data_IF_893916077727
#
_entry.id   IF_893916077727
#
_cell.length_a   1.000
_cell.length_b   1.000
_cell.length_c   1.000
_cell.angle_alpha   90.00
_cell.angle_beta   90.00
_cell.angle_gamma   90.00
#
_symmetry.space_group_name_H-M   'P 1'
#
loop_
_entity.id
_entity.type
_entity.pdbx_description
1 polymer ?
#
# COMPACT_ATOMS: atom_id res chain seq x y z
N UNK A 1 21.88 -1.27 10.76
CA UNK A 1 20.93 -1.33 9.45
C UNK A 1 20.08 -0.49 9.16
N UNK A 2 20.18 0.67 8.19
CA UNK A 2 19.20 1.78 8.18
C UNK A 2 18.73 1.36 6.90
N UNK A 3 17.35 1.50 6.93
CA UNK A 3 16.23 1.96 5.57
C UNK A 3 15.45 2.93 5.85
N UNK A 4 15.19 3.61 4.46
CA UNK A 4 14.30 4.35 3.99
C UNK A 4 12.73 4.17 3.29
N UNK A 5 12.04 4.48 3.79
CA UNK A 5 10.66 4.56 3.31
C UNK A 5 10.67 5.45 2.62
N UNK A 6 9.64 5.49 1.21
CA UNK A 6 9.26 6.46 0.77
C UNK A 6 8.10 6.25 0.14
N UNK A 7 7.47 7.48 -0.48
CA UNK A 7 6.23 7.13 -1.53
C UNK A 7 6.46 7.27 -2.63
N UNK A 8 5.91 6.89 -3.35
CA UNK A 8 6.31 6.95 -5.12
C UNK A 8 6.08 8.16 -5.69
N UNK A 9 6.37 9.61 -4.87
CA UNK A 9 6.79 10.63 -6.28
C UNK A 9 7.72 10.74 -7.10
N UNK A 10 7.83 11.66 -8.35
CA UNK A 10 9.02 11.39 -8.80
C UNK A 10 10.46 11.63 -8.23
N UNK A 11 10.23 12.62 -7.42
CA UNK A 11 11.61 13.47 -6.78
C UNK A 11 11.99 12.11 -5.77
N UNK A 12 11.18 11.15 -5.03
CA UNK A 12 11.91 10.11 -4.22
C UNK A 12 12.08 9.32 -5.40
N UNK A 13 11.78 8.53 -6.18
CA UNK A 13 12.44 7.68 -7.55
C UNK A 13 13.79 8.42 -7.73
N UNK A 14 14.04 9.69 -8.19
CA UNK A 14 15.48 10.22 -8.25
C UNK A 14 15.95 10.47 -7.45
N UNK A 15 15.89 10.89 -6.03
CA UNK A 15 16.88 10.60 -4.78
C UNK A 15 16.98 9.31 -4.76
N UNK A 16 16.30 7.96 -4.54
CA UNK A 16 16.68 6.74 -4.57
C UNK A 16 17.88 6.41 -5.81
N UNK A 17 17.29 7.18 -7.30
CA UNK A 17 18.60 7.21 -7.90
C UNK A 17 20.05 7.59 -8.19
N UNK A 18 19.71 8.91 -6.75
CA UNK A 18 20.79 9.55 -7.14
C UNK A 18 21.83 8.79 -6.35
N UNK A 19 21.45 7.90 -4.89
CA UNK A 19 22.45 7.38 -4.16
C UNK A 19 23.38 5.89 -5.25
N UNK A 20 23.20 5.66 -6.14
CA UNK A 20 23.31 4.88 -7.06
C UNK A 20 24.79 5.44 -8.49
N UNK A 21 24.77 6.80 -7.97
CA UNK A 21 25.57 7.02 -9.22
C UNK A 21 26.51 6.13 -9.94
N UNK A 22 25.41 5.66 -11.48
CA UNK A 22 25.24 5.18 -12.38
C UNK A 22 24.89 3.76 -12.15
N UNK A 23 24.97 3.37 -11.19
CA UNK A 23 24.47 1.84 -11.21
C UNK A 23 22.82 1.66 -10.92
N UNK A 24 22.45 0.61 -11.51
CA UNK A 24 21.05 0.52 -11.81
C UNK A 24 20.66 -0.14 -10.07
N UNK A 25 19.91 0.80 -9.58
CA UNK A 25 18.82 0.27 -7.69
C UNK A 25 18.85 -1.16 -8.11
N UNK A 26 18.09 -1.95 -9.40
CA UNK A 26 17.33 -3.34 -9.30
C UNK A 26 18.82 -4.29 -8.98
N UNK A 27 20.06 -3.98 -9.76
CA UNK A 27 20.83 -5.00 -9.47
C UNK A 27 21.81 -5.39 -8.43
N UNK A 28 21.46 -3.87 -7.46
CA UNK A 28 22.01 -3.74 -6.19
C UNK A 28 21.13 -4.02 -5.24
N UNK A 29 19.50 -4.58 -5.75
CA UNK A 29 18.36 -5.05 -4.38
C UNK A 29 17.93 -3.56 -3.82
N UNK A 30 18.56 -2.15 -4.17
CA UNK A 30 17.94 -1.31 -3.20
C UNK A 30 18.77 -0.93 -1.92
N UNK A 31 19.87 -1.50 -2.31
CA UNK A 31 20.80 -1.36 -0.61
C UNK A 31 22.22 -0.42 -1.68
N UNK A 32 22.50 0.47 -0.80
CA UNK A 32 23.96 1.10 -0.73
C UNK A 32 24.44 1.44 0.40
N UNK A 33 25.69 2.06 0.10
CA UNK A 33 26.21 2.04 1.60
C UNK A 33 26.11 3.46 2.30
N UNK A 34 25.76 3.49 3.54
CA UNK A 34 25.31 4.78 4.15
C UNK A 34 26.73 5.64 4.25
N UNK A 35 26.66 7.48 3.53
CA UNK A 35 27.46 7.48 3.96
C UNK A 35 28.33 8.04 4.75
N UNK A 36 28.31 7.73 6.23
CA UNK A 36 28.28 8.44 7.66
C UNK A 36 28.72 7.44 8.14
N UNK A 37 28.32 5.80 8.02
CA UNK A 37 29.17 4.85 8.60
C UNK A 37 29.48 3.71 8.19
N UNK A 38 29.23 3.74 6.90
CA UNK A 38 29.94 2.58 5.93
C UNK A 38 28.65 1.46 6.03
N UNK A 39 27.70 1.24 6.81
CA UNK A 39 26.98 0.16 7.01
C UNK A 39 25.57 0.35 5.42
N UNK A 40 25.08 -1.00 5.30
CA UNK A 40 24.34 -0.96 4.47
C UNK A 40 22.46 0.22 5.23
N UNK A 41 22.37 0.73 4.05
CA UNK A 41 21.35 1.50 3.90
C UNK A 41 20.12 0.92 2.51
N UNK A 42 18.82 0.56 2.86
CA UNK A 42 17.87 0.11 2.13
C UNK A 42 16.50 0.94 1.43
N UNK A 43 16.81 1.33 0.29
CA UNK A 43 15.38 1.52 -0.38
C UNK A 43 14.12 1.03 0.08
N UNK A 44 13.31 1.71 0.37
CA UNK A 44 11.79 0.60 0.23
C UNK A 44 10.82 1.95 -0.30
N UNK A 45 10.29 1.40 -1.36
CA UNK A 45 8.85 2.15 -1.70
C UNK A 45 7.63 1.62 -1.06
N UNK A 46 7.03 2.37 -0.05
CA UNK A 46 5.83 2.32 0.80
C UNK A 46 4.53 1.05 -0.05
N UNK A 47 4.68 0.35 0.75
CA UNK A 47 3.33 -1.16 0.60
C UNK A 47 2.35 -0.48 0.17
N UNK A 48 1.79 0.30 1.09
CA UNK A 48 0.46 0.43 1.11
C UNK A 48 -0.29 1.51 0.30
N UNK A 49 0.84 1.95 0.15
CA UNK A 49 0.66 3.02 -1.02
C UNK A 49 0.78 2.80 -2.51
N UNK A 50 1.56 1.53 -2.57
CA UNK A 50 1.64 0.53 -4.27
C UNK A 50 0.96 -0.41 -4.26
N UNK A 51 -0.29 -0.78 -2.75
CA UNK A 51 -1.53 -1.74 -3.51
C UNK A 51 -2.41 -0.70 -4.09
N UNK A 52 -2.42 0.74 -3.42
CA UNK A 52 -3.25 1.52 -3.37
C UNK A 52 -3.39 2.11 -5.70
N UNK A 53 -1.74 1.97 -5.07
CA UNK A 53 -1.66 2.01 -6.99
C UNK A 53 -2.00 1.29 -8.05
N UNK A 54 -1.75 -0.34 -7.47
CA UNK A 54 -2.24 -1.26 -8.49
C UNK A 54 -3.64 -0.70 -8.38
N UNK A 55 -4.30 -1.12 -7.90
CA UNK A 55 -5.83 -0.80 -7.64
C UNK A 55 -5.67 0.43 -8.58
N UNK A 56 -5.44 1.43 -8.76
CA UNK A 56 -5.23 2.14 -9.57
C UNK A 56 -5.44 2.15 -10.84
N UNK A 57 -4.41 1.67 -11.31
CA UNK A 57 -4.39 1.43 -12.76
C UNK A 57 -5.40 0.30 -13.22
N UNK A 58 -5.45 -0.63 -12.15
CA UNK A 58 -6.74 -1.71 -12.79
C UNK A 58 -8.21 -0.56 -12.84
N UNK A 59 -8.17 0.23 -12.34
CA UNK A 59 -9.49 1.49 -12.45
C UNK A 59 -9.05 2.14 -14.06
N UNK A 60 -8.10 2.48 -14.26
CA UNK A 60 -7.77 3.05 -15.69
C UNK A 60 -8.18 2.47 -16.55
N UNK A 61 -8.09 1.17 -16.49
CA UNK A 61 -8.11 -0.60 -17.60
C UNK A 61 -9.54 -0.58 -18.32
N UNK A 62 -10.18 0.51 -18.40
CA UNK A 62 -11.81 0.92 -18.84
C UNK A 62 -12.50 1.92 -19.34
N UNK A 63 -11.41 3.06 -19.24
CA UNK A 63 -12.17 4.59 -19.20
C UNK A 63 -11.76 4.61 -20.64
N UNK A 64 -13.54 4.26 -21.62
CA UNK A 64 -13.88 4.30 -22.82
C UNK A 64 -13.39 5.45 -23.74
N UNK A 65 -13.14 6.85 -22.37
CA UNK A 65 -13.25 8.12 -22.72
C UNK A 65 -11.99 8.78 -23.32
N UNK A 66 -10.83 7.96 -22.56
CA UNK A 66 -9.27 8.46 -23.05
C UNK A 66 -8.85 7.21 -22.96
N UNK A 67 -7.59 6.58 -24.44
CA UNK A 67 -7.05 5.77 -24.46
C UNK A 67 -7.06 4.63 -23.48
N UNK A 68 -7.47 3.83 -23.44
CA UNK A 68 -7.23 2.89 -22.03
C UNK A 68 -5.98 2.05 -22.39
N UNK A 69 -5.68 2.42 -20.48
CA UNK A 69 -4.42 1.32 -20.24
C UNK A 69 -4.83 0.08 -20.29
N UNK A 70 -4.96 -0.63 -21.33
CA UNK A 70 -5.66 -2.32 -21.21
C UNK A 70 -4.68 -3.23 -21.05
N UNK A 71 -4.40 -3.32 -18.98
CA UNK A 71 -3.68 -4.45 -18.58
C UNK A 71 -4.18 -5.64 -18.95
N UNK A 72 -3.16 -6.87 -19.67
CA UNK A 72 -3.12 -7.74 -20.31
C UNK A 72 -2.20 -8.57 -19.55
N UNK A 73 -2.24 -9.73 -19.33
CA UNK A 73 -1.58 -11.07 -18.66
C UNK A 73 -1.69 -12.46 -20.13
N UNK A 74 -0.67 -12.37 -20.50
CA UNK A 74 -1.05 -13.19 -22.05
C UNK A 74 -1.98 -12.48 -23.00
N UNK A 75 -2.44 -13.37 -23.49
CA UNK A 75 -3.94 -12.75 -24.26
C UNK A 75 -5.22 -12.86 -23.39
N UNK A 76 -5.14 -11.92 -22.30
CA UNK A 76 -6.38 -12.09 -21.36
C UNK A 76 -6.19 -10.58 -20.84
N UNK A 77 -7.15 -9.90 -20.75
CA UNK A 77 -7.37 -8.48 -20.20
C UNK A 77 -7.61 -8.47 -18.68
N UNK A 78 -7.38 -7.71 -17.96
CA UNK A 78 -7.58 -7.32 -16.61
C UNK A 78 -8.74 -5.82 -16.50
N UNK A 79 -9.67 -6.05 -16.22
CA UNK A 79 -10.31 -5.14 -16.29
C UNK A 79 -11.63 -4.37 -15.09
N UNK A 80 -11.26 -3.17 -14.99
CA UNK A 80 -11.97 -2.58 -13.77
C UNK A 80 -13.68 -3.58 -13.89
N UNK A 81 -13.90 -3.85 -15.28
CA UNK A 81 -15.08 -4.16 -15.39
C UNK A 81 -15.60 -5.72 -14.99
N UNK A 82 -14.37 -6.41 -14.82
CA UNK A 82 -14.26 -7.87 -14.18
C UNK A 82 -14.54 -7.74 -12.74
N UNK A 83 -13.88 -6.74 -11.90
CA UNK A 83 -14.24 -6.78 -10.34
C UNK A 83 -15.97 -6.06 -10.43
N UNK A 84 -16.47 -5.03 -11.21
CA UNK A 84 -17.59 -4.65 -10.63
C UNK A 84 -18.43 -5.64 -11.13
N UNK A 85 -18.60 -6.31 -12.23
CA UNK A 85 -19.18 -7.80 -12.61
C UNK A 85 -18.91 -8.76 -11.22
N UNK A 86 -18.39 -9.07 -10.95
CA UNK A 86 -18.10 -10.00 -9.74
C UNK A 86 -18.59 -9.37 -8.00
N UNK A 87 -18.81 -7.79 -8.13
CA UNK A 87 -19.62 -7.61 -7.06
C UNK A 87 -20.83 -7.57 -7.26
N UNK A 88 -21.69 -7.13 -8.51
CA UNK A 88 -22.42 -7.11 -8.79
C UNK A 88 -23.48 -8.27 -8.58
N UNK A 89 -22.70 -9.31 -9.31
CA UNK A 89 -23.67 -10.65 -8.79
C UNK A 89 -23.34 -10.90 -7.94
N UNK A 90 -22.91 -10.85 -6.55
CA UNK A 90 -22.50 -10.77 -5.38
C UNK A 90 -23.82 -10.57 -4.38
N UNK A 91 -23.72 -9.25 -4.76
CA UNK A 91 -25.16 -8.54 -4.26
C UNK A 91 -26.31 -8.83 -5.00
N UNK A 92 -26.52 -9.02 -5.98
CA UNK A 92 -27.72 -10.13 -6.75
C UNK A 92 -28.11 -11.20 -6.30
N UNK A 93 -27.05 -12.19 -6.09
CA UNK A 93 -26.83 -13.09 -6.00
C UNK A 93 -27.28 -14.14 -4.54
N UNK A 94 -26.75 -13.19 -3.53
CA UNK A 94 -26.77 -13.66 -2.15
C UNK A 94 -27.78 -12.93 -1.16
N UNK A 95 -28.73 -13.77 -0.46
CA UNK A 95 -28.73 -12.51 0.85
C UNK A 95 -27.90 -11.81 1.57
N UNK A 96 -26.69 -12.72 1.92
CA UNK A 96 -25.41 -12.30 2.29
C UNK A 96 -24.23 -12.52 1.68
N UNK A 97 -23.66 -11.24 1.39
CA UNK A 97 -22.36 -11.44 0.02
C UNK A 97 -21.52 -12.08 0.78
N UNK A 98 -20.54 -12.62 -0.41
CA UNK A 98 -19.58 -14.01 -0.16
C UNK A 98 -18.14 -12.72 0.68
N UNK A 99 -18.01 -11.33 -0.08
CA UNK A 99 -17.37 -10.81 0.30
C UNK A 99 -18.33 -9.19 1.00
N UNK A 100 -18.55 -9.47 2.18
CA UNK A 100 -18.98 -8.88 3.10
C UNK A 100 -18.47 -7.18 3.42
N UNK A 101 -17.16 -6.95 3.22
CA UNK A 101 -16.68 -5.96 2.76
C UNK A 101 -16.78 -4.62 1.93
N UNK A 102 -17.04 -5.00 0.61
CA UNK A 102 -17.30 -4.36 -0.51
C UNK A 102 -18.47 -3.71 -0.28
N UNK A 103 -18.76 -2.41 -0.63
CA UNK A 103 -19.50 -1.49 -0.99
C UNK A 103 -19.55 -0.91 -2.37
N UNK A 104 -20.48 -0.08 -2.50
CA UNK A 104 -20.61 1.09 -3.89
C UNK A 104 -19.18 1.72 -3.84
N UNK A 105 -19.01 2.07 -2.76
CA UNK A 105 -17.86 3.04 -2.89
C UNK A 105 -16.53 2.87 -3.48
N UNK A 106 -16.16 1.28 -3.17
CA UNK A 106 -15.29 0.75 -3.54
C UNK A 106 -15.11 1.00 -5.17
N UNK A 107 -15.65 0.96 -5.87
CA UNK A 107 -16.64 0.79 -7.39
C UNK A 107 -16.38 2.05 -8.16
N UNK A 108 -17.35 2.86 -7.57
CA UNK A 108 -17.73 4.48 -7.65
C UNK A 108 -16.39 5.31 -7.12
N UNK A 109 -15.72 5.64 -7.40
CA UNK A 109 -14.64 6.15 -6.74
C UNK A 109 -14.19 7.61 -7.10
N UNK A 110 -14.86 8.29 -6.57
CA UNK A 110 -14.52 10.07 -5.90
C UNK A 110 -12.68 9.77 -5.96
N UNK A 111 -11.74 11.26 -6.05
CA UNK A 111 -10.60 11.29 -6.05
C UNK A 111 -10.52 11.40 -4.56
N UNK A 112 -11.36 11.33 -3.48
CA UNK A 112 -10.66 11.11 -2.08
C UNK A 112 -10.74 9.78 -2.16
N UNK A 113 -11.75 9.29 -2.51
CA UNK A 113 -11.84 7.80 -2.24
C UNK A 113 -10.62 6.90 -2.83
N UNK A 114 -9.96 7.62 -4.20
CA UNK A 114 -9.03 6.52 -4.77
C UNK A 114 -7.98 6.81 -3.92
N UNK A 115 -7.71 8.15 -2.78
CA UNK A 115 -6.90 7.55 -1.98
C UNK A 115 -7.19 7.08 -0.28
N UNK A 116 -7.41 6.08 -0.18
CA UNK A 116 -7.94 5.07 1.06
C UNK A 116 -7.49 4.34 0.59
N UNK A 117 -6.75 3.83 1.24
CA UNK A 117 -5.81 2.39 1.87
C UNK A 117 -7.20 1.36 1.39
N UNK A 118 -7.25 1.48 2.71
CA UNK A 118 -8.68 -0.09 2.50
C UNK A 118 -9.60 -0.32 1.91
N UNK A 119 -10.31 0.87 0.83
CA UNK A 119 -10.78 0.43 -0.08
C UNK A 119 -9.82 -0.38 -1.38
N UNK A 120 -8.54 0.02 -1.35
CA UNK A 120 -7.62 -0.88 -2.09
C UNK A 120 -7.29 -2.11 -1.63
N UNK A 121 -6.83 -2.31 -0.10
CA UNK A 121 -6.82 -3.61 -0.01
C UNK A 121 -8.17 -4.73 0.19
N UNK A 122 -9.49 -3.96 0.35
CA UNK A 122 -10.51 -4.65 0.46
C UNK A 122 -10.56 -5.48 -1.30
N UNK A 123 -10.44 -4.52 -2.44
CA UNK A 123 -10.95 -5.14 -3.35
C UNK A 123 -9.77 -5.81 -4.16
N UNK A 124 -8.25 -5.81 -3.46
CA UNK A 124 -7.12 -6.93 -4.18
C UNK A 124 -7.17 -7.97 -2.79
N UNK A 125 -7.43 -7.95 -1.79
CA UNK A 125 -7.80 -9.12 -1.06
C UNK A 125 -7.63 -10.41 -1.35
N UNK A 126 -7.60 -11.77 -0.15
CA UNK A 126 -7.95 -13.11 -0.56
C UNK A 126 -9.60 -13.22 -0.58
N UNK A 127 -10.74 -12.18 -0.07
CA UNK A 127 -11.87 -12.47 -0.38
C UNK A 127 -12.26 -11.91 -1.86
N UNK A 128 -11.59 -10.82 -2.08
CA UNK A 128 -12.09 -10.47 -3.34
C UNK A 128 -11.24 -11.74 -4.57
N UNK A 129 -10.23 -12.43 -4.63
CA UNK A 129 -9.96 -14.04 -5.41
C UNK A 129 -11.00 -14.61 -5.10
N UNK A 130 -11.35 -15.25 -4.14
CA UNK A 130 -12.58 -16.09 -3.49
C UNK A 130 -13.67 -16.12 -4.42
N UNK A 131 -14.13 -14.46 -4.10
CA UNK A 131 -15.35 -13.67 -5.17
C UNK A 131 -15.28 -14.01 -6.63
N UNK A 132 -14.01 -14.04 -6.88
CA UNK A 132 -14.10 -13.73 -8.75
C UNK A 132 -14.02 -15.36 -8.74
N UNK A 133 -13.26 -16.12 -8.20
CA UNK A 133 -13.19 -17.60 -8.50
C UNK A 133 -14.73 -17.99 -8.50
N UNK A 134 -15.26 -17.79 -7.83
CA UNK A 134 -16.74 -18.33 -7.57
C UNK A 134 -17.90 -17.63 -8.80
N UNK A 135 -17.56 -16.50 -9.24
CA UNK A 135 -18.21 -15.88 -10.38
C UNK A 135 -17.22 -16.13 -11.84
N UNK A 136 -16.57 -17.21 -11.97
CA UNK A 136 -15.79 -17.37 -12.82
C UNK A 136 -16.87 -18.74 -12.81
N UNK A 137 -16.89 -20.01 -11.65
CA UNK A 137 -17.87 -20.78 -11.94
C UNK A 137 -18.91 -21.11 -12.62
N UNK A 138 -19.85 -19.92 -11.83
CA UNK A 138 -21.17 -19.25 -12.42
C UNK A 138 -21.20 -18.65 -13.71
N UNK A 139 -20.42 -18.14 -14.36
CA UNK A 139 -20.44 -18.13 -15.28
C UNK A 139 -20.08 -19.23 -16.79
N UNK A 140 -19.39 -20.66 -15.94
CA UNK A 140 -19.18 -21.50 -16.63
C UNK A 140 -20.42 -22.33 -16.70
N UNK A 141 -21.06 -22.54 -15.87
CA UNK A 141 -22.03 -23.28 -15.11
C UNK A 141 -23.41 -22.72 -15.55
N UNK A 142 -23.32 -21.75 -16.37
CA UNK A 142 -24.53 -21.09 -16.94
C UNK A 142 -24.52 -20.45 -18.61
N UNK A 143 -22.92 -21.40 -18.81
CA UNK A 143 -22.45 -21.41 -20.33
C UNK A 143 -22.31 -20.15 -21.14
N UNK A 144 -21.48 -19.75 -20.33
CA UNK A 144 -20.75 -18.38 -20.90
C UNK A 144 -19.00 -18.92 -20.61
N UNK A 145 -18.14 -18.22 -21.16
CA UNK A 145 -16.19 -18.33 -20.93
C UNK A 145 -16.31 -17.65 -19.62
N UNK A 146 -15.90 -18.32 -19.00
CA UNK A 146 -15.29 -17.59 -17.65
C UNK A 146 -13.79 -17.28 -17.86
N UNK A 147 -13.09 -17.94 -19.12
CA UNK A 147 -11.85 -17.87 -18.88
C UNK A 147 -11.14 -16.59 -19.23
N UNK A 148 -12.33 -15.76 -19.59
CA UNK A 148 -11.19 -14.23 -19.37
C UNK A 148 -11.03 -13.27 -18.10
N UNK A 149 -11.67 -14.15 -17.12
CA UNK A 149 -11.05 -13.85 -15.71
C UNK A 149 -9.58 -14.46 -15.43
N UNK A 150 -9.16 -15.22 -15.88
CA UNK A 150 -8.18 -15.67 -15.39
C UNK A 150 -7.25 -15.20 -15.07
N UNK A 151 -6.47 -13.94 -15.81
CA UNK A 151 -5.89 -13.01 -15.63
C UNK A 151 -5.96 -12.94 -14.23
N UNK A 152 -6.76 -12.01 -14.27
CA UNK A 152 -7.95 -11.22 -12.77
C UNK A 152 -7.37 -12.11 -11.56
N UNK A 153 -7.87 -13.53 -11.88
CA UNK A 153 -7.30 -14.14 -10.57
C UNK A 153 -6.40 -14.50 -10.28
N UNK A 154 -5.33 -14.16 -11.45
CA UNK A 154 -4.07 -14.98 -11.47
C UNK A 154 -3.32 -13.68 -10.57
N UNK A 155 -3.70 -12.32 -11.10
CA UNK A 155 -3.37 -11.07 -10.30
C UNK A 155 -3.57 -11.18 -8.61
N UNK A 156 -4.66 -11.81 -8.42
CA UNK A 156 -5.66 -11.57 -7.25
C UNK A 156 -4.60 -12.43 -6.42
N UNK A 157 -4.59 -13.88 -7.20
CA UNK A 157 -3.68 -14.84 -6.31
C UNK A 157 -2.40 -14.57 -6.11
N UNK A 158 -1.59 -13.70 -6.75
CA UNK A 158 -0.20 -12.85 -6.27
C UNK A 158 0.20 -12.15 -5.51
N UNK A 159 -1.39 -12.06 -4.30
CA UNK A 159 -1.39 -10.67 -3.66
C UNK A 159 -0.47 -11.09 -2.42
N UNK A 160 0.38 -9.57 -2.07
CA UNK A 160 0.95 -9.81 -0.94
C UNK A 160 0.62 -8.39 0.08
N UNK A 161 -0.86 -8.71 0.36
CA UNK A 161 -1.58 -7.72 1.17
C UNK A 161 -1.25 -8.28 2.77
N UNK A 162 -1.52 -9.89 2.53
CA UNK A 162 -1.22 -10.47 3.94
C UNK A 162 0.51 -10.30 4.28
N UNK A 163 1.37 -10.65 3.82
CA UNK A 163 2.22 -10.08 4.27
C UNK A 163 2.66 -8.46 5.09
N UNK A 164 2.04 -7.70 4.54
CA UNK A 164 2.29 -5.94 4.95
C UNK A 164 1.18 -5.52 5.89
N UNK A 165 0.00 -6.43 5.77
CA UNK A 165 -0.45 -6.10 7.26
C UNK A 165 -0.20 -7.17 8.41
N UNK A 166 0.67 -7.99 7.91
CA UNK A 166 1.07 -9.15 9.20
C UNK A 166 1.30 -8.93 10.60
N UNK A 167 1.17 -8.91 11.45
CA UNK A 167 1.54 -8.49 13.10
C UNK A 167 2.23 -9.50 13.50
N UNK A 168 2.79 -10.41 12.85
CA UNK A 168 3.73 -11.32 13.56
C UNK A 168 4.58 -11.29 12.94
N UNK A 169 6.20 -11.75 13.65
CA UNK A 169 7.36 -11.04 13.60
C UNK A 169 7.99 -12.13 12.53
N UNK A 170 8.98 -11.49 11.56
CA UNK A 170 9.76 -12.58 10.70
C UNK A 170 11.18 -12.57 11.85
N UNK A 171 11.27 -13.89 12.14
CA UNK A 171 12.91 -14.32 12.92
C UNK A 171 13.38 -15.01 11.69
N UNK A 172 12.98 -15.49 10.67
CA UNK A 172 13.98 -16.27 9.95
C UNK A 172 14.17 -15.80 8.71
N UNK A 173 15.16 -16.09 7.73
CA UNK A 173 15.46 -16.04 6.12
C UNK A 173 14.47 -16.89 5.87
N UNK A 174 13.87 -18.16 6.06
CA UNK A 174 13.32 -19.07 5.57
C UNK A 174 12.34 -18.85 5.86
N UNK A 175 11.56 -17.90 6.40
CA UNK A 175 9.78 -17.55 6.48
C UNK A 175 9.17 -17.35 5.24
N UNK A 176 8.13 -18.04 5.46
CA UNK A 176 7.76 -18.64 3.80
C UNK A 176 6.38 -17.51 3.55
N UNK A 177 6.39 -16.19 3.97
CA UNK A 177 5.92 -14.99 4.04
C UNK A 177 7.09 -14.30 2.96
N UNK A 178 8.38 -14.67 3.27
CA UNK A 178 9.06 -14.08 2.12
C UNK A 178 9.61 -15.29 0.45
N UNK A 179 8.94 -16.45 0.31
CA UNK A 179 8.69 -16.64 0.16
C UNK A 179 7.42 -16.36 -0.99
N UNK A 180 6.67 -16.33 -0.50
CA UNK A 180 5.07 -15.51 -1.22
C UNK A 180 5.27 -14.23 -1.71
N UNK A 181 6.88 -13.23 -1.15
CA UNK A 181 7.18 -12.25 -1.86
C UNK A 181 8.35 -12.50 -2.91
N UNK A 182 8.12 -13.38 -3.02
CA UNK A 182 9.37 -13.95 -3.97
C UNK A 182 8.63 -14.69 -4.62
N UNK A 183 7.45 -15.01 -5.17
CA UNK A 183 6.81 -15.71 -6.11
C UNK A 183 6.03 -14.33 -6.55
N UNK A 184 5.65 -13.50 -5.73
CA UNK A 184 4.67 -12.30 -6.16
C UNK A 184 5.87 -11.35 -7.11
N UNK A 185 7.00 -10.92 -6.80
CA UNK A 185 7.81 -10.70 -7.65
C UNK A 185 8.48 -11.24 -9.21
N UNK A 186 8.27 -12.52 -8.79
CA UNK A 186 8.64 -13.52 -10.12
C UNK A 186 7.31 -13.18 -11.23
N UNK A 187 6.20 -13.32 -10.06
CA UNK A 187 4.85 -13.03 -10.98
C UNK A 187 4.96 -11.60 -11.69
N UNK A 188 4.99 -10.20 -11.39
CA UNK A 188 5.27 -9.26 -12.11
C UNK A 188 6.20 -9.29 -12.81
N UNK A 189 7.58 -9.98 -12.93
CA UNK A 189 8.73 -10.30 -13.79
C UNK A 189 8.23 -10.58 -15.04
N UNK A 190 7.47 -11.94 -15.05
CA UNK A 190 7.00 -12.83 -16.02
C UNK A 190 6.08 -11.41 -16.78
N UNK A 191 5.52 -10.94 -15.87
CA UNK A 191 3.72 -10.17 -16.43
C UNK A 191 4.16 -8.86 -17.03
N UNK A 192 5.52 -8.38 -16.84
CA UNK A 192 6.26 -7.19 -17.51
C UNK A 192 6.88 -7.97 -19.05
N UNK A 193 7.54 -9.18 -19.14
CA UNK A 193 8.15 -9.89 -20.19
C UNK A 193 7.25 -10.15 -21.52
N UNK A 194 6.14 -10.79 -20.74
CA UNK A 194 4.91 -11.06 -21.72
C UNK A 194 4.03 -9.87 -22.49
N UNK A 195 4.23 -8.68 -21.57
CA UNK A 195 4.13 -7.08 -21.98
C UNK A 195 4.76 -6.18 -22.59
N UNK A 196 6.13 -6.82 -22.88
CA UNK A 196 6.64 -5.87 -23.03
C UNK A 196 7.02 -5.15 -24.63
N UNK A 197 5.79 -5.80 -25.57
CA UNK A 197 5.87 -5.23 -26.72
C UNK A 197 4.53 -3.89 -26.59
N UNK A 198 3.88 -3.85 -25.56
CA UNK A 198 3.17 -2.40 -25.25
C UNK A 198 3.59 -1.85 -24.04
N UNK A 199 3.27 -0.80 -24.25
CA UNK A 199 3.54 0.21 -22.96
C UNK A 199 1.99 0.27 -22.08
N UNK A 200 1.13 0.39 -23.25
CA UNK A 200 -0.48 0.62 -22.65
C UNK A 200 -0.91 -1.00 -21.98
N UNK A 201 0.08 -2.45 -21.66
CA UNK A 201 -0.55 -3.35 -21.95
C UNK A 201 -0.08 -3.72 -20.06
N UNK A 202 0.55 -3.13 -19.47
CA UNK A 202 1.38 -2.87 -18.46
C UNK A 202 0.98 -1.65 -17.42
N UNK A 203 1.98 -2.47 -16.03
CA UNK A 203 1.37 -1.29 -15.02
C UNK A 203 2.19 -0.58 -15.30
N UNK A 204 2.47 0.98 -14.97
CA UNK A 204 3.24 2.27 -15.21
C UNK A 204 4.51 1.80 -14.83
N UNK A 205 5.54 2.34 -15.92
CA UNK A 205 6.92 2.00 -15.31
C UNK A 205 7.29 2.89 -13.77
N UNK A 206 6.47 3.98 -13.42
CA UNK A 206 6.75 4.39 -12.04
C UNK A 206 6.44 3.55 -11.52
N UNK A 207 5.26 2.81 -11.32
CA UNK A 207 4.46 1.58 -10.43
C UNK A 207 5.38 0.20 -10.58
N UNK A 208 6.24 0.17 -11.40
CA UNK A 208 6.82 -1.20 -11.30
C UNK A 208 7.93 -1.13 -10.67
N UNK A 209 8.66 -0.06 -10.83
CA UNK A 209 9.50 0.48 -10.58
C UNK A 209 9.63 0.70 -8.65
N UNK A 210 8.34 0.90 -8.37
CA UNK A 210 8.17 1.34 -7.20
C UNK A 210 7.99 -0.49 -6.24
N UNK A 211 7.63 -1.25 -7.34
CA UNK A 211 7.12 -2.77 -6.82
C UNK A 211 8.05 -3.24 -6.84
N UNK A 212 9.09 -3.48 -7.67
CA UNK A 212 10.59 -3.74 -7.09
C UNK A 212 11.45 -2.83 -6.25
N UNK A 213 11.57 -2.09 -5.88
CA UNK A 213 11.91 -1.51 -4.09
C UNK A 213 11.40 -1.94 -3.61
N UNK A 214 9.96 -2.43 -3.61
CA UNK A 214 9.04 -3.03 -1.89
C UNK A 214 9.73 -4.02 -1.96
N UNK A 215 9.66 -5.31 -2.93
CA UNK A 215 9.92 -6.74 -3.02
C UNK A 215 11.53 -6.59 -2.39
N UNK A 216 12.18 -6.28 -3.07
CA UNK A 216 13.66 -6.70 -3.67
C UNK A 216 14.59 -5.86 -1.78
N UNK A 217 13.79 -4.60 -1.82
CA UNK A 217 14.26 -3.81 -0.58
C UNK A 217 13.99 -4.69 0.67
N UNK A 218 12.37 -4.85 1.33
CA UNK A 218 11.76 -5.68 2.27
C UNK A 218 12.57 -7.03 2.29
N UNK A 219 12.90 -7.81 1.04
CA UNK A 219 13.97 -8.79 1.05
C UNK A 219 15.15 -8.67 1.66
N UNK A 220 15.93 -7.67 1.00
CA UNK A 220 17.04 -6.96 1.89
C UNK A 220 17.28 -6.83 3.33
N UNK A 221 16.21 -5.77 3.50
CA UNK A 221 16.17 -5.45 4.92
C UNK A 221 15.68 -7.07 5.71
N UNK A 222 15.41 -7.90 5.66
CA UNK A 222 15.12 -8.97 6.16
C UNK A 222 16.08 -9.81 6.53
N UNK A 223 16.85 -10.01 5.36
CA UNK A 223 18.02 -11.09 5.17
C UNK A 223 19.32 -10.34 6.18
N UNK A 224 20.01 -8.73 5.87
CA UNK A 224 20.67 -8.22 6.82
C UNK A 224 20.78 -7.89 7.68
N UNK A 225 19.34 -8.43 8.41
CA UNK A 225 19.01 -7.75 9.41
C UNK A 225 18.56 -8.97 10.30
N UNK A 226 18.67 -10.40 9.94
CA UNK A 226 18.53 -11.04 10.82
C UNK A 226 20.25 -12.42 10.61
N UNK A 227 20.77 -11.39 9.40
CA UNK A 227 22.37 -12.43 9.29
C UNK A 227 22.91 -11.58 10.35
N UNK A 228 23.01 -10.30 10.60
CA UNK A 228 23.90 -9.74 11.17
C UNK A 228 23.33 -9.50 12.83
N UNK A 229 22.48 -9.47 13.09
CA UNK A 229 21.63 -9.88 14.47
C UNK A 229 20.75 -11.05 14.52
N UNK A 230 21.29 -11.64 14.92
CA UNK A 230 20.64 -13.69 14.92
C UNK A 230 19.13 -13.64 15.64
N UNK A 231 19.79 -12.63 16.82
CA UNK A 231 18.30 -13.05 17.35
C UNK A 231 17.29 -11.48 17.47
N UNK A 232 16.69 -10.59 16.28
CA UNK A 232 16.48 -10.04 16.04
C UNK A 232 15.30 -10.45 15.04
N UNK A 233 14.61 -9.07 15.08
CA UNK A 233 13.18 -9.89 14.11
C UNK A 233 12.61 -8.28 13.70
N UNK A 234 11.60 -8.50 12.20
CA UNK A 234 11.15 -7.23 11.91
C UNK A 234 9.33 -7.61 11.90
N UNK A 235 8.48 -6.82 11.94
CA UNK A 235 7.03 -7.20 12.38
C UNK A 235 6.97 -6.05 10.19
N UNK A 236 6.60 -7.02 9.22
CA UNK A 236 6.28 -6.47 8.28
C UNK A 236 5.11 -5.44 8.26
N UNK A 237 4.02 -5.41 9.20
CA UNK A 237 3.28 -4.19 9.07
C UNK A 237 3.68 -3.29 9.75
N UNK A 238 4.44 -2.29 10.48
CA UNK A 238 5.29 -1.37 10.40
C UNK A 238 6.28 -0.77 9.42
N UNK A 239 6.64 -1.39 8.28
CA UNK A 239 6.93 -1.19 6.94
C UNK A 239 6.53 -0.50 6.10
N UNK A 240 6.05 0.66 6.71
CA UNK A 240 5.19 1.44 5.81
C UNK A 240 5.59 3.28 6.25
N UNK A 241 4.55 3.95 5.77
CA UNK A 241 4.97 5.55 6.17
C UNK A 241 3.45 5.82 7.00
N UNK A 242 2.86 4.85 7.27
CA UNK A 242 1.28 5.11 8.24
C UNK A 242 1.70 6.15 9.59
N UNK A 243 2.99 5.82 10.16
CA UNK A 243 3.53 6.36 11.26
C UNK A 243 3.57 7.81 10.63
N UNK A 244 4.20 8.06 9.55
CA UNK A 244 4.26 9.40 9.65
C UNK A 244 2.83 10.00 8.66
N UNK A 245 1.46 9.51 8.36
CA UNK A 245 0.55 10.02 7.91
C UNK A 245 -0.21 10.45 9.20
N UNK A 246 0.00 9.58 10.16
CA UNK A 246 -0.94 9.22 11.30
C UNK A 246 -0.17 10.78 12.00
N UNK A 247 0.77 11.11 12.24
CA UNK A 247 1.72 12.22 12.10
C UNK A 247 0.74 13.38 11.95
N UNK A 248 1.21 13.57 10.52
CA UNK A 248 0.00 15.15 9.83
C UNK A 248 -1.21 14.65 9.85
N UNK A 249 -1.88 13.41 10.01
CA UNK A 249 -3.52 14.16 10.50
C UNK A 249 -3.51 14.50 12.11
N UNK A 250 -2.78 14.17 12.97
CA UNK A 250 -2.59 14.42 14.49
C UNK A 250 -2.03 16.14 13.85
N UNK A 251 -1.22 16.56 13.52
CA UNK A 251 -1.36 18.18 12.82
C UNK A 251 -2.25 18.78 12.81
N UNK A 252 -3.32 18.22 11.76
CA UNK A 252 -4.79 18.91 10.60
C UNK A 252 -5.61 18.99 12.06
N UNK A 253 -5.91 17.70 12.77
CA UNK A 253 -6.86 17.66 13.79
C UNK A 253 -6.53 18.92 15.25
N UNK A 254 -5.32 18.86 15.57
CA UNK A 254 -4.99 19.59 16.87
C UNK A 254 -5.91 21.35 16.10
N UNK A 255 -5.77 21.46 15.00
CA UNK A 255 -5.93 22.75 14.29
C UNK A 255 -8.13 22.94 14.11
N UNK A 256 -8.64 22.32 14.63
CA UNK A 256 -9.58 22.00 14.56
C UNK A 256 -10.39 21.91 13.28
N UNK A 257 -11.20 22.77 13.19
CA UNK A 257 -12.03 22.75 11.69
C UNK A 257 -11.26 23.19 10.23
N UNK A 258 -10.21 23.52 10.62
CA UNK A 258 -9.06 24.50 9.78
C UNK A 258 -8.09 22.83 9.30
N UNK A 259 -8.58 22.11 8.08
CA UNK A 259 -8.29 21.05 7.68
C UNK A 259 -6.58 21.23 6.99
N UNK A 260 -6.66 22.79 6.53
CA UNK A 260 -5.45 23.01 5.83
C UNK A 260 -4.67 24.21 6.58
N UNK A 261 -3.77 24.08 7.31
CA UNK A 261 -3.33 24.81 8.08
C UNK A 261 -2.12 25.71 7.23
N UNK A 262 -1.97 26.73 8.17
CA UNK A 262 -0.99 27.28 7.36
C UNK A 262 0.38 26.66 8.13
N UNK A 263 1.50 27.52 7.45
CA UNK A 263 2.97 27.33 7.76
C UNK A 263 3.10 27.44 9.82
N UNK A 264 3.12 28.53 9.58
CA UNK A 264 2.55 29.16 11.37
C UNK A 264 2.35 28.23 11.96
N UNK A 265 0.97 27.82 11.40
CA UNK A 265 -0.34 26.88 12.31
C UNK A 265 0.59 25.65 12.54
N UNK A 266 0.83 25.31 11.46
CA UNK A 266 1.87 23.93 11.39
C UNK A 266 3.11 23.90 12.46
N UNK A 267 3.81 25.31 12.15
CA UNK A 267 5.21 25.00 13.43
C UNK A 267 4.65 24.67 14.67
N UNK A 268 3.81 25.83 15.13
CA UNK A 268 3.58 25.86 16.51
C UNK A 268 2.83 24.51 16.93
N UNK A 269 1.57 24.17 15.79
CA UNK A 269 1.14 22.58 16.37
C UNK A 269 1.87 21.43 16.47
N UNK A 270 3.17 21.19 15.85
CA UNK A 270 4.28 20.53 15.94
C UNK A 270 5.05 20.80 17.16
N UNK A 271 5.47 21.76 17.49
CA UNK A 271 5.87 22.37 18.62
C UNK A 271 5.30 22.11 19.68
N UNK A 272 3.89 22.10 20.13
CA UNK A 272 3.03 21.42 21.06
C UNK A 272 2.77 20.14 21.06
N UNK A 273 2.92 19.28 19.99
CA UNK A 273 3.05 17.93 20.06
C UNK A 273 4.28 17.36 20.85
N UNK A 274 5.49 18.34 19.82
CA UNK A 274 6.81 18.03 20.12
C UNK A 274 6.90 18.26 22.10
N UNK A 275 6.69 18.94 22.50
CA UNK A 275 6.51 19.42 24.16
C UNK A 275 5.80 18.98 24.80
N UNK A 276 4.94 17.79 24.40
CA UNK A 276 4.22 16.70 24.89
C UNK A 276 1.97 17.60 25.36
N UNK A 277 2.16 18.74 25.01
CA UNK A 277 0.84 19.73 25.19
C UNK A 277 -0.12 19.00 24.36
N UNK A 278 0.15 18.31 23.52
CA UNK A 278 -1.82 18.21 22.77
C UNK A 278 -1.65 16.29 22.32
N UNK A 279 -2.17 15.78 23.18
CA UNK A 279 -2.48 14.12 23.02
C UNK A 279 -3.24 13.77 21.98
N UNK A 280 -3.21 12.95 21.10
CA UNK A 280 -3.98 12.10 20.46
C UNK A 280 -5.09 12.53 19.55
N UNK A 281 -5.24 13.15 18.51
CA UNK A 281 -6.32 13.31 17.21
C UNK A 281 -7.07 11.66 17.35
N UNK A 282 -8.49 11.73 17.29
CA UNK A 282 -9.68 10.75 17.11
C UNK A 282 -9.14 10.14 15.55
N UNK A 283 -8.77 11.11 14.88
CA UNK A 283 -8.76 10.98 13.42
C UNK A 283 -7.75 10.79 12.48
N UNK A 284 -6.89 9.77 13.36
CA UNK A 284 -5.90 9.55 12.48
C UNK A 284 -6.17 7.66 12.45
N UNK A 285 -5.34 7.17 11.43
CA UNK A 285 -5.56 5.54 11.09
C UNK A 285 -4.92 4.53 11.99
N UNK A 286 -4.46 5.36 13.58
CA UNK A 286 -5.09 4.40 14.26
C UNK A 286 -5.61 4.22 15.38
N UNK A 287 -6.78 5.52 15.50
CA UNK A 287 -7.93 5.80 16.03
C UNK A 287 -9.06 4.83 16.84
N UNK A 288 -8.56 4.02 17.08
CA UNK A 288 -9.16 3.16 17.62
C UNK A 288 -8.83 1.88 18.63
N UNK A 289 -8.13 2.69 19.77
CA UNK A 289 -7.70 2.05 21.36
C UNK A 289 -8.86 2.19 22.18
N UNK A 290 -9.89 2.05 22.72
CA UNK A 290 -10.73 2.04 23.32
C UNK A 290 -10.35 1.36 25.05
N UNK A 291 -9.11 2.11 25.33
CA UNK A 291 -8.57 1.33 26.53
C UNK A 291 -7.50 1.81 27.01
N UNK A 292 -7.37 2.84 27.32
CA UNK A 292 -6.36 3.74 28.31
C UNK A 292 -6.55 5.05 28.87
N UNK A 293 -7.03 4.70 29.95
CA UNK A 293 -7.43 6.10 31.06
C UNK A 293 -6.35 7.04 31.43
N UNK A 294 -5.62 7.34 30.59
CA UNK A 294 -4.86 8.59 30.50
C UNK A 294 -5.23 9.90 30.54
N UNK A 295 -5.84 10.51 31.61
CA UNK A 295 -6.67 11.77 31.78
C UNK A 295 -5.92 12.81 31.43
N UNK A 296 -5.85 13.58 30.46
CA UNK A 296 -5.56 15.24 29.82
C UNK A 296 -5.01 16.02 31.31
N UNK A 297 -3.95 15.81 31.33
CA UNK A 297 -3.63 17.00 32.82
C UNK A 297 -3.86 18.30 31.92
N UNK A 298 -4.74 18.88 32.13
CA UNK A 298 -5.16 20.56 32.05
C UNK A 298 -4.25 21.19 32.74
N UNK A 299 -3.61 22.18 32.31
CA UNK A 299 -2.89 23.61 33.02
C UNK A 299 -4.04 23.98 33.76
N UNK A 300 -4.04 24.67 34.50
CA UNK A 300 -5.06 25.53 35.30
C UNK A 300 -4.64 27.17 34.47
N UNK A 301 -5.60 27.82 33.64
CA UNK A 301 -5.81 29.22 33.50
C UNK A 301 -5.95 29.87 34.85
N UNK A 302 -4.81 30.71 34.97
CA UNK A 302 -4.75 31.96 35.91
C UNK A 302 -5.70 32.68 35.38
N UNK A 303 -6.45 33.26 35.41
CA UNK A 303 -7.73 34.78 35.13
C UNK A 303 -6.61 35.39 35.70
N UNK A 304 -6.06 36.53 34.97
CA UNK A 304 -5.78 38.07 35.42
C UNK A 304 -6.72 38.69 35.60
N UNK A 305 -7.39 39.12 36.67
CA UNK A 305 -8.15 40.25 36.89
C UNK A 305 -7.74 41.78 36.92
N UNK A 306 -8.07 42.24 35.59
CA UNK A 306 -7.91 43.82 35.18
C UNK A 306 -8.77 44.62 36.41
N UNK A 307 -8.22 45.39 36.93
CA UNK A 307 -8.84 46.56 37.76
C UNK A 307 -10.12 46.94 36.82
#
# INVERSE_FOLDING_TARGET
IYWCLLDGADVNRQFIKLHFKDQDPLEKKFVVENIFTGNPMVFIMDPKHNIKKIRNNILKSNDITKKPCCLQKGNKAITWAQFKAAYDWDQNSFSLPLHEKLTLQHFKLDPSSKMRNHLAENVLDSKMLFLMQKYQENLNEGGKDGSALDATIELLSSNILGLFGDKLLISSTSDSRLAKLDNFYKFKMNWREETKDSNNSFISSKLFFDLQSMCLGFQAIVHLKLTRFLSSAIKPAIVNQDVAENHFCQIRACNGQNNNPTFAQQQSTQNSIRLGQTTISRKSNAGNLSTSNFTSCSLPMSCSKKS
#
